data_IF_760334910441
#
_entry.id   IF_760334910441
#
_cell.length_a   1.000
_cell.length_b   1.000
_cell.length_c   1.000
_cell.angle_alpha   90.00
_cell.angle_beta   90.00
_cell.angle_gamma   90.00
#
_symmetry.space_group_name_H-M   'P 1'
#
loop_
_entity.id
_entity.type
_entity.pdbx_description
1 polymer ?
#
# COMPACT_ATOMS: atom_id res chain seq x y z
N UNK A 1 -1.72 -22.67 4.28
CA UNK A 1 -1.61 -22.62 3.06
C UNK A 1 -1.50 -23.93 2.06
N UNK A 2 -2.62 -24.40 1.60
CA UNK A 2 -2.00 -26.15 1.01
C UNK A 2 -2.09 -25.87 -0.42
N UNK A 3 -1.71 -26.52 -0.91
CA UNK A 3 -1.13 -26.76 -2.14
C UNK A 3 -0.73 -27.90 -3.20
N UNK A 4 -1.81 -28.77 -4.46
CA UNK A 4 -1.30 -29.54 -4.69
C UNK A 4 -1.39 -29.41 -6.11
N UNK A 5 -0.25 -30.50 -6.59
CA UNK A 5 0.40 -29.81 -8.22
C UNK A 5 0.43 -28.35 -8.42
N UNK A 6 0.94 -27.52 -7.39
CA UNK A 6 1.56 -26.43 -7.55
C UNK A 6 0.28 -25.32 -7.78
N UNK A 7 -0.43 -25.85 -7.41
CA UNK A 7 -2.03 -24.69 -7.58
C UNK A 7 -2.51 -24.97 -5.82
N UNK A 8 -2.49 -23.79 -5.64
CA UNK A 8 -3.18 -23.21 -4.23
C UNK A 8 -4.75 -24.32 -4.23
N UNK A 9 -5.30 -25.09 -3.71
CA UNK A 9 -6.59 -25.39 -2.76
C UNK A 9 -7.63 -25.16 -2.09
N UNK A 10 -6.49 -24.82 -0.60
CA UNK A 10 -7.19 -24.25 0.60
C UNK A 10 -6.55 -23.61 1.69
N UNK A 11 -7.07 -22.73 2.50
CA UNK A 11 -6.55 -22.36 3.32
C UNK A 11 -6.43 -23.75 4.62
N UNK A 12 -5.61 -24.01 5.19
CA UNK A 12 -5.54 -24.72 6.50
C UNK A 12 -6.24 -23.52 7.76
N UNK A 13 -6.76 -24.43 8.45
CA UNK A 13 -7.06 -23.58 9.99
C UNK A 13 -5.95 -24.07 10.82
N UNK A 14 -6.10 -23.75 11.90
CA UNK A 14 -5.01 -23.47 13.09
C UNK A 14 -5.91 -25.10 13.75
N UNK A 15 -4.37 -26.30 13.94
CA UNK A 15 -5.33 -27.18 14.52
C UNK A 15 -4.13 -28.36 13.90
N UNK A 16 -4.83 -29.63 14.16
CA UNK A 16 -3.89 -30.76 13.51
C UNK A 16 -4.73 -31.65 12.61
N UNK A 17 -4.05 -31.71 11.28
CA UNK A 17 -4.46 -32.13 10.15
C UNK A 17 -4.01 -33.38 9.72
N UNK A 18 -4.05 -34.39 9.57
CA UNK A 18 -3.87 -35.54 8.70
C UNK A 18 -3.69 -35.26 7.13
N UNK A 19 -2.45 -35.35 6.35
CA UNK A 19 -2.35 -35.13 5.56
C UNK A 19 -1.71 -36.83 4.67
N UNK A 20 -2.90 -36.81 3.90
CA UNK A 20 -2.54 -38.18 3.07
C UNK A 20 -2.17 -37.84 1.81
N UNK A 21 -1.19 -38.06 1.33
CA UNK A 21 -0.25 -38.00 0.10
C UNK A 21 0.85 -39.12 -0.12
N UNK A 22 0.06 -40.15 -0.98
CA UNK A 22 1.20 -40.99 -1.42
C UNK A 22 2.26 -40.90 -2.75
N UNK A 23 1.65 -39.56 -3.31
CA UNK A 23 2.05 -39.67 -4.49
C UNK A 23 3.18 -38.42 -4.64
N UNK A 24 3.59 -37.65 -3.15
CA UNK A 24 4.66 -36.23 -2.74
C UNK A 24 3.86 -34.96 -3.63
N UNK A 25 2.81 -35.07 -3.68
CA UNK A 25 1.96 -34.40 -4.55
C UNK A 25 1.66 -32.72 -3.85
N UNK A 26 1.83 -32.74 -2.17
CA UNK A 26 0.99 -31.84 -1.47
C UNK A 26 2.11 -30.71 -0.79
N UNK A 27 2.02 -29.12 -1.05
CA UNK A 27 2.91 -28.83 -0.36
C UNK A 27 2.05 -28.12 0.49
N UNK A 28 2.65 -27.26 1.65
CA UNK A 28 1.94 -26.88 2.90
C UNK A 28 2.68 -25.50 2.90
N UNK A 29 2.54 -24.17 3.21
CA UNK A 29 3.24 -22.87 3.02
C UNK A 29 2.57 -22.36 4.38
N UNK A 30 3.61 -22.50 5.43
CA UNK A 30 2.76 -21.53 6.22
C UNK A 30 2.97 -19.83 5.98
N UNK A 31 2.30 -19.25 6.39
CA UNK A 31 2.62 -17.61 6.29
C UNK A 31 1.78 -17.38 7.80
N UNK A 32 3.05 -15.95 7.72
CA UNK A 32 2.55 -15.90 9.04
C UNK A 32 1.15 -14.66 9.42
N UNK A 33 0.77 -15.15 10.38
CA UNK A 33 -0.27 -13.78 10.72
C UNK A 33 0.13 -12.92 11.67
N UNK A 34 0.95 -12.79 12.30
CA UNK A 34 1.65 -11.68 12.23
C UNK A 34 2.44 -10.52 11.62
N UNK A 35 2.47 -10.52 10.54
CA UNK A 35 2.85 -9.94 9.33
C UNK A 35 0.90 -9.53 8.75
N UNK A 36 0.84 -8.00 8.56
CA UNK A 36 -0.52 -7.65 8.75
C UNK A 36 -1.01 -8.27 7.04
N UNK A 37 0.27 -8.42 6.32
CA UNK A 37 -0.11 -8.47 4.39
C UNK A 37 0.13 -10.02 4.29
N UNK A 38 -0.36 -10.40 3.32
CA UNK A 38 0.00 -12.16 2.46
C UNK A 38 0.96 -11.15 1.70
N UNK A 39 1.86 -12.06 1.49
CA UNK A 39 2.93 -12.23 0.21
C UNK A 39 2.45 -13.88 0.27
N UNK A 40 2.59 -13.75 -1.08
CA UNK A 40 2.43 -15.04 -2.00
C UNK A 40 2.96 -14.81 -3.42
N UNK A 41 3.47 -15.72 -4.42
CA UNK A 41 3.25 -15.65 -5.70
C UNK A 41 2.09 -15.89 -6.85
N UNK A 42 1.50 -16.53 -5.90
CA UNK A 42 0.52 -16.87 -6.73
C UNK A 42 -0.58 -15.96 -6.17
N UNK A 43 -0.81 -14.86 -5.57
CA UNK A 43 -1.61 -14.73 -4.65
C UNK A 43 -2.96 -13.85 -5.52
N UNK A 44 -2.54 -13.59 -7.15
CA UNK A 44 -3.81 -13.50 -7.77
C UNK A 44 -5.33 -15.08 -8.40
N UNK A 45 -4.46 -16.09 -7.85
CA UNK A 45 -4.80 -17.20 -8.25
C UNK A 45 -5.49 -17.76 -7.03
N UNK A 46 -4.50 -17.48 -5.66
CA UNK A 46 -5.62 -17.59 -4.40
C UNK A 46 -6.69 -16.57 -4.17
N UNK A 47 -6.27 -15.74 -4.49
CA UNK A 47 -7.41 -14.69 -4.49
C UNK A 47 -8.96 -15.15 -4.97
N UNK A 48 -8.85 -14.99 -6.32
CA UNK A 48 -9.57 -15.56 -7.20
C UNK A 48 -10.56 -16.86 -6.84
N UNK A 49 -9.72 -17.91 -5.90
CA UNK A 49 -10.57 -18.68 -5.35
C UNK A 49 -11.77 -18.61 -4.69
N UNK A 50 -11.47 -17.25 -3.82
CA UNK A 50 -12.51 -16.96 -2.92
C UNK A 50 -12.03 -17.85 -1.34
N UNK A 51 -11.05 -18.31 -1.54
CA UNK A 51 -10.63 -19.48 -0.22
C UNK A 51 -10.56 -18.22 1.36
N UNK A 52 -10.09 -17.31 0.87
CA UNK A 52 -9.61 -16.12 2.00
C UNK A 52 -10.52 -15.22 2.03
N UNK A 53 -12.43 -15.30 1.59
CA UNK A 53 -13.03 -14.70 1.32
C UNK A 53 -13.29 -14.31 3.27
N UNK A 54 -13.52 -13.17 3.76
CA UNK A 54 -13.72 -12.80 5.26
C UNK A 54 -12.89 -13.20 6.12
N UNK A 55 -11.72 -13.75 6.33
CA UNK A 55 -10.35 -13.57 6.61
C UNK A 55 -9.28 -12.36 5.94
N UNK A 56 -9.30 -12.19 4.65
CA UNK A 56 -8.15 -10.86 4.19
C UNK A 56 -9.42 -9.87 3.87
N UNK A 57 -8.86 -8.67 3.56
CA UNK A 57 -9.49 -7.74 2.67
C UNK A 57 -8.37 -7.76 1.37
N UNK A 58 -8.97 -7.87 0.62
CA UNK A 58 -8.37 -7.81 -0.94
C UNK A 58 -8.37 -6.21 -1.58
N UNK A 59 -7.19 -5.98 -2.00
CA UNK A 59 -6.98 -4.63 -2.55
C UNK A 59 -6.43 -4.72 -4.18
N UNK A 60 -7.17 -4.37 -5.10
CA UNK A 60 -7.02 -4.41 -6.10
C UNK A 60 -6.75 -3.27 -6.71
N UNK A 61 -6.12 -2.40 -6.41
CA UNK A 61 -5.41 -1.33 -7.13
C UNK A 61 -5.16 -0.91 -8.57
N UNK A 62 -5.74 -0.24 -9.13
CA UNK A 62 -5.60 0.84 -10.42
C UNK A 62 -4.15 1.36 -10.76
N UNK A 63 -3.84 1.66 -11.88
CA UNK A 63 -2.68 2.39 -12.19
C UNK A 63 -2.64 3.76 -11.36
N UNK A 64 -4.00 4.55 -11.31
CA UNK A 64 -4.22 5.58 -10.37
C UNK A 64 -5.18 5.81 -9.32
N UNK A 65 -4.45 4.82 -8.68
CA UNK A 65 -5.30 4.30 -7.13
C UNK A 65 -3.84 4.24 -6.47
N UNK A 66 -3.71 4.95 -5.69
CA UNK A 66 -2.84 4.40 -4.03
C UNK A 66 -3.73 3.87 -2.90
N UNK A 67 -3.02 3.22 -2.29
CA UNK A 67 -3.55 2.65 -0.76
C UNK A 67 -2.59 3.17 0.19
N UNK A 68 -3.49 4.42 1.43
CA UNK A 68 -2.56 4.61 2.35
C UNK A 68 -3.42 3.29 3.57
N UNK A 69 -2.64 2.99 4.09
CA UNK A 69 -2.81 1.50 5.07
C UNK A 69 -1.96 2.11 6.48
N UNK A 70 -3.41 2.09 7.39
CA UNK A 70 -3.04 2.20 8.84
C UNK A 70 -3.45 0.61 9.43
N UNK A 71 -2.50 0.74 10.45
CA UNK A 71 -2.29 -1.00 11.18
C UNK A 71 -2.48 -0.44 12.71
N UNK A 72 -3.55 -0.96 13.70
CA UNK A 72 -3.74 -0.53 14.59
C UNK A 72 -3.75 0.95 15.29
N UNK A 73 -4.55 2.01 14.39
CA UNK A 73 -4.39 3.66 14.33
C UNK A 73 -2.87 4.12 13.92
N UNK A 74 -1.86 3.75 13.42
CA UNK A 74 -1.07 4.06 12.98
C UNK A 74 -0.50 3.71 11.52
N UNK A 75 -0.18 4.76 11.02
CA UNK A 75 0.59 4.81 9.53
C UNK A 75 1.40 3.82 9.23
N UNK A 76 1.22 2.99 8.56
CA UNK A 76 1.92 1.78 8.12
C UNK A 76 2.47 2.29 6.67
N UNK A 77 2.08 1.91 5.60
CA UNK A 77 2.79 2.09 4.39
C UNK A 77 1.57 2.92 3.31
N UNK A 78 2.27 3.08 2.31
CA UNK A 78 1.34 3.50 0.67
C UNK A 78 1.54 2.54 0.11
N UNK A 79 1.00 1.73 -0.71
CA UNK A 79 0.54 1.09 -1.82
C UNK A 79 0.40 1.33 -2.80
N UNK A 80 0.93 0.80 -3.92
CA UNK A 80 1.00 1.68 -5.35
C UNK A 80 0.11 0.78 -6.40
N UNK A 81 0.13 1.00 -7.28
CA UNK A 81 -1.17 -0.01 -8.35
C UNK A 81 -0.59 -1.64 -8.14
N UNK A 82 -1.00 -2.73 -8.22
CA UNK A 82 -1.23 -3.74 -7.50
C UNK A 82 -2.10 -4.35 -6.83
N UNK A 83 -2.29 -6.13 -6.98
CA UNK A 83 -3.16 -6.85 -5.56
C UNK A 83 -2.31 -6.73 -4.62
N UNK A 84 -2.89 -6.97 -3.75
CA UNK A 84 -2.66 -6.95 -1.93
C UNK A 84 -3.64 -7.64 -1.53
N UNK A 85 -3.22 -8.27 -0.49
CA UNK A 85 -4.15 -8.68 0.51
C UNK A 85 -3.68 -8.86 2.16
N UNK A 86 -4.91 -8.38 2.78
CA UNK A 86 -4.25 -7.82 4.41
C UNK A 86 -5.51 -8.91 5.65
N UNK A 87 -4.49 -9.73 6.18
CA UNK A 87 -5.39 -10.53 7.60
C UNK A 87 -6.11 -9.65 7.98
N UNK A 88 -7.40 -9.43 8.55
CA UNK A 88 -8.26 -9.24 8.94
C UNK A 88 -8.40 -10.02 10.06
N UNK A 89 -9.19 -9.44 11.54
CA UNK A 89 -9.20 -9.99 12.73
C UNK A 89 -7.90 -10.24 13.49
N UNK A 90 -6.27 -10.02 13.36
CA UNK A 90 -5.64 -9.91 14.02
C UNK A 90 -5.06 -8.58 14.66
N UNK A 91 -4.82 -7.85 13.92
CA UNK A 91 -4.67 -6.70 13.63
C UNK A 91 -5.74 -5.83 12.85
N UNK A 92 -6.18 -4.53 13.49
CA UNK A 92 -7.02 -3.28 13.01
C UNK A 92 -6.10 -2.94 11.97
N UNK A 93 -6.34 -3.34 10.61
CA UNK A 93 -6.30 -2.76 9.50
C UNK A 93 -7.78 -1.85 8.54
N UNK A 94 -7.20 -0.39 8.62
CA UNK A 94 -8.16 0.91 7.77
C UNK A 94 -6.80 0.72 6.40
N UNK A 95 -8.07 1.05 5.25
CA UNK A 95 -7.54 1.06 4.16
C UNK A 95 -8.37 2.55 3.73
N UNK A 96 -7.39 3.61 3.03
CA UNK A 96 -7.88 4.51 2.32
C UNK A 96 -7.08 4.65 1.48
N UNK A 97 -8.15 4.16 0.09
CA UNK A 97 -8.04 4.44 -1.36
C UNK A 97 -7.96 5.98 -1.89
N UNK A 98 -6.99 6.63 -2.56
CA UNK A 98 -7.12 7.96 -2.95
C UNK A 98 -6.10 7.89 -4.51
N UNK A 99 -7.12 8.79 -5.18
CA UNK A 99 -6.95 9.31 -6.74
C UNK A 99 -5.45 9.63 -6.19
N UNK A 100 -4.12 9.19 -7.16
CA UNK A 100 -3.31 9.23 -7.79
C UNK A 100 -3.11 10.83 -8.87
N UNK A 101 -4.05 10.95 -9.79
CA UNK A 101 -3.72 11.40 -10.26
C UNK A 101 -4.24 12.90 -10.11
N UNK A 102 -4.93 13.20 -8.78
CA UNK A 102 -4.52 14.42 -8.17
C UNK A 102 -2.82 14.07 -7.26
N UNK A 103 -2.23 14.68 -8.57
CA UNK A 103 -0.48 15.11 -8.11
C UNK A 103 -0.02 15.10 -6.73
N UNK A 104 -1.02 16.43 -5.65
CA UNK A 104 -0.44 16.50 -4.77
C UNK A 104 -1.51 15.77 -3.86
N UNK A 105 -0.52 14.79 -2.97
CA UNK A 105 -1.41 14.41 -1.98
C UNK A 105 -2.29 15.64 -0.79
N UNK A 106 -3.72 15.43 -0.52
CA UNK A 106 -4.01 16.29 0.17
C UNK A 106 -4.82 15.51 1.52
N UNK A 107 -3.98 15.58 2.56
CA UNK A 107 -4.48 14.58 4.17
C UNK A 107 -4.79 14.89 5.23
N UNK A 108 -5.54 15.08 5.88
CA UNK A 108 -5.29 15.92 7.17
C UNK A 108 -3.95 14.90 8.43
N UNK A 109 -3.93 13.28 7.82
CA UNK A 109 -2.82 12.87 8.56
C UNK A 109 -1.18 12.98 7.84
N UNK A 110 -1.05 13.89 6.66
CA UNK A 110 -0.38 14.44 6.27
C UNK A 110 1.24 13.89 6.27
N UNK A 111 1.56 14.90 7.95
CA UNK A 111 2.44 14.71 8.65
C UNK A 111 3.15 13.45 9.41
N UNK A 112 1.85 12.59 9.78
CA UNK A 112 1.86 11.15 9.94
C UNK A 112 2.39 10.44 8.85
N UNK A 113 1.76 10.88 7.91
CA UNK A 113 2.20 9.88 6.07
C UNK A 113 4.02 9.88 5.83
N UNK A 114 3.85 11.27 5.71
CA UNK A 114 5.36 11.79 5.63
C UNK A 114 6.43 11.29 6.24
N UNK A 115 6.45 10.90 7.20
CA UNK A 115 7.07 10.42 8.71
C UNK A 115 7.77 8.79 8.56
N UNK A 116 6.54 8.40 7.65
CA UNK A 116 7.23 6.80 7.63
C UNK A 116 8.30 7.03 6.55
N UNK A 117 9.04 6.25 6.50
CA UNK A 117 10.15 5.22 5.56
C UNK A 117 9.46 4.76 4.54
N UNK A 118 8.67 4.44 4.15
CA UNK A 118 7.80 3.78 3.29
C UNK A 118 7.16 5.03 2.40
N UNK A 119 6.79 6.08 3.03
CA UNK A 119 5.87 7.08 2.09
C UNK A 119 7.04 7.70 1.19
N UNK A 120 8.75 8.01 1.44
CA UNK A 120 9.18 8.57 0.74
C UNK A 120 9.78 7.41 -0.81
N UNK A 121 9.24 6.28 -1.18
CA UNK A 121 9.26 5.77 -2.13
C UNK A 121 8.41 5.94 -2.92
N UNK A 122 7.07 6.55 -2.63
CA UNK A 122 5.76 6.68 -3.34
C UNK A 122 5.52 8.37 -3.70
N UNK A 123 6.08 9.13 -2.75
CA UNK A 123 6.31 10.61 -2.37
C UNK A 123 7.09 11.72 -2.38
N UNK A 124 7.32 12.66 -3.04
CA UNK A 124 8.36 13.31 -2.96
C UNK A 124 7.67 14.80 -1.97
N UNK A 125 8.71 14.99 -0.94
CA UNK A 125 7.77 15.39 0.25
C UNK A 125 8.70 16.86 0.28
N UNK A 126 7.72 18.07 0.30
CA UNK A 126 8.65 19.50 0.42
C UNK A 126 8.24 20.14 1.10
N UNK A 127 8.77 21.40 2.04
CA UNK A 127 8.92 22.12 2.93
C UNK A 127 9.03 23.15 2.02
N UNK A 128 8.12 24.16 2.09
CA UNK A 128 8.20 25.51 2.28
C UNK A 128 8.52 26.37 3.64
N UNK A 129 9.62 26.91 3.46
CA UNK A 129 9.57 27.34 4.92
C UNK A 129 9.26 29.05 5.04
N UNK A 130 9.20 29.31 6.58
CA UNK A 130 7.96 30.61 6.57
C UNK A 130 8.40 31.94 6.19
N UNK A 131 9.54 31.86 5.75
CA UNK A 131 9.86 33.52 4.39
C UNK A 131 9.77 33.24 3.11
N UNK A 132 9.97 32.09 3.19
CA UNK A 132 9.80 31.33 1.30
C UNK A 132 8.34 31.35 0.69
N UNK A 133 8.56 31.82 -0.71
CA UNK A 133 7.09 30.82 -0.90
C UNK A 133 7.49 30.06 -2.15
N UNK A 134 6.62 28.90 -2.48
CA UNK A 134 7.39 27.27 -2.98
C UNK A 134 6.37 27.98 -4.21
N UNK A 135 7.13 28.10 -5.49
CA UNK A 135 6.63 27.90 -6.97
C UNK A 135 6.47 26.68 -7.25
N UNK A 136 5.53 26.00 -7.47
CA UNK A 136 4.80 24.62 -7.94
C UNK A 136 5.12 24.39 -9.46
N UNK A 137 5.99 23.47 -10.46
CA UNK A 137 5.75 23.19 -11.41
C UNK A 137 5.23 21.86 -11.63
N UNK A 138 4.85 21.61 -12.26
CA UNK A 138 4.34 20.06 -12.77
C UNK A 138 4.32 19.60 -14.70
N UNK A 139 5.54 18.67 -14.57
CA UNK A 139 5.74 18.58 -16.11
C UNK A 139 6.14 19.61 -16.75
N UNK A 140 7.34 20.83 -15.99
CA UNK A 140 7.69 21.89 -16.54
C UNK A 140 7.11 23.37 -16.71
N UNK A 141 5.18 23.13 -16.38
CA UNK A 141 4.82 23.78 -16.49
C UNK A 141 4.70 24.50 -15.25
N UNK A 142 4.17 25.84 -15.00
CA UNK A 142 4.20 26.66 -13.74
C UNK A 142 2.44 26.32 -13.54
N UNK A 143 2.41 26.09 -12.22
CA UNK A 143 0.83 25.30 -12.01
C UNK A 143 0.14 26.69 -10.81
N UNK A 144 1.07 26.90 -9.39
CA UNK A 144 0.48 27.72 -8.59
C UNK A 144 1.77 27.93 -7.77
N UNK A 145 1.30 28.91 -7.11
CA UNK A 145 2.47 28.80 -5.36
C UNK A 145 1.78 28.37 -4.49
N UNK A 146 2.95 27.74 -3.47
CA UNK A 146 2.42 27.11 -2.02
C UNK A 146 2.92 28.44 -1.31
N UNK A 147 2.22 28.46 -0.08
CA UNK A 147 2.29 29.15 1.12
C UNK A 147 3.92 28.38 1.90
N UNK A 148 4.54 28.86 2.89
CA UNK A 148 4.86 27.88 3.71
C UNK A 148 4.24 26.87 4.49
N UNK A 149 4.68 25.70 4.37
CA UNK A 149 3.87 24.84 4.71
C UNK A 149 4.95 22.97 4.22
N UNK A 150 4.13 22.20 4.94
CA UNK A 150 4.29 20.85 3.89
C UNK A 150 3.35 20.49 3.54
N UNK A 151 4.18 19.83 1.97
CA UNK A 151 3.69 19.23 1.20
C UNK A 151 3.86 17.82 0.54
N UNK A 152 3.40 17.01 0.11
CA UNK A 152 3.84 15.78 -0.75
C UNK A 152 3.31 15.46 -2.42
N UNK A 153 3.83 14.90 -3.19
CA UNK A 153 3.24 14.63 -4.32
C UNK A 153 4.27 13.58 -5.11
N UNK A 154 2.85 13.00 -5.19
CA UNK A 154 3.26 11.34 -6.10
C UNK A 154 4.11 11.32 -6.79
N UNK A 155 4.91 10.55 -6.63
CA UNK A 155 6.24 10.28 -7.87
C UNK A 155 5.34 9.30 -8.38
N UNK A 156 6.08 9.20 -9.51
CA UNK A 156 5.65 8.47 -11.19
C UNK A 156 4.73 8.66 -11.74
N UNK A 157 3.75 9.84 -11.07
CA UNK A 157 2.53 10.39 -11.92
C UNK A 157 3.01 12.01 -12.83
N UNK A 158 3.22 12.44 -12.18
CA UNK A 158 3.96 13.47 -12.98
C UNK A 158 5.43 14.27 -12.35
N UNK A 159 6.04 14.74 -13.22
CA UNK A 159 6.84 15.72 -12.69
C UNK A 159 6.90 16.58 -11.49
N UNK A 160 7.08 16.63 -10.46
CA UNK A 160 6.92 17.68 -9.78
C UNK A 160 8.05 18.32 -9.07
N UNK A 161 8.27 19.57 -9.35
CA UNK A 161 9.33 20.71 -8.77
C UNK A 161 8.57 21.82 -8.26
N UNK A 162 9.29 21.55 -6.68
CA UNK A 162 9.23 23.25 -6.23
C UNK A 162 10.27 24.02 -6.04
N UNK A 163 9.80 25.20 -5.97
CA UNK A 163 11.43 26.50 -6.28
C UNK A 163 11.05 27.09 -4.99
N UNK A 164 11.80 27.13 -4.44
CA UNK A 164 11.78 28.25 -2.90
C UNK A 164 12.05 29.74 -3.43
N UNK A 165 11.10 30.52 -2.94
CA UNK A 165 12.17 32.06 -3.22
C UNK A 165 11.73 32.93 -1.91
N UNK A 166 12.30 33.08 -1.76
CA UNK A 166 12.77 34.06 -0.56
C UNK A 166 11.73 35.56 -1.00
N UNK A 167 10.99 36.04 0.28
CA UNK A 167 10.22 36.93 0.16
C UNK A 167 10.71 38.11 1.02
#
# INVERSE_FOLDING_TARGET
MKFRDGEFKSLIPAGTHWLIDPLGKVRIRVVSKREPWLTDEQLDVIVKTGALTGKVEVLDLKDNQRALVWIDGRFARILGAGLYAYWTGVREVRVEIVDARQVRLEHEELKSIVRASEAARLLDVCKVDRNCVGVLYVDGQYVNQLEPGLYAFWRDIADSRVVELDL
#
